data_IF_408734374830
#
_entry.id   IF_408734374830
#
_cell.length_a   1.000
_cell.length_b   1.000
_cell.length_c   1.000
_cell.angle_alpha   90.00
_cell.angle_beta   90.00
_cell.angle_gamma   90.00
#
_symmetry.space_group_name_H-M   'P 1'
#
loop_
_entity.id
_entity.type
_entity.pdbx_description
1 polymer ?
#
# COMPACT_ATOMS: atom_id res chain seq x y z
N UNK A 1 -4.82 20.39 -14.90
CA UNK A 1 -4.69 21.91 -15.16
C UNK A 1 -3.64 22.07 -16.42
N UNK A 2 -2.23 22.01 -16.30
CA UNK A 2 -1.50 22.59 -17.46
C UNK A 2 -0.84 21.66 -18.11
N UNK A 3 -2.02 21.06 -18.52
CA UNK A 3 -1.05 19.61 -19.80
C UNK A 3 -0.17 19.03 -19.60
N UNK A 4 0.69 18.90 -18.58
CA UNK A 4 2.03 18.34 -18.37
C UNK A 4 2.02 17.15 -18.08
N UNK A 5 1.16 16.42 -18.33
CA UNK A 5 0.84 14.90 -18.03
C UNK A 5 2.26 14.13 -17.26
N UNK A 6 3.47 13.91 -18.68
CA UNK A 6 4.52 13.72 -17.32
C UNK A 6 5.41 14.15 -16.58
N UNK A 7 5.02 15.64 -16.27
CA UNK A 7 5.69 16.29 -15.13
C UNK A 7 4.65 15.53 -13.45
N UNK A 8 3.26 15.81 -13.92
CA UNK A 8 2.41 15.24 -13.04
C UNK A 8 2.93 14.03 -12.51
N UNK A 9 3.43 12.74 -13.29
CA UNK A 9 3.61 11.58 -13.33
C UNK A 9 4.55 11.40 -12.47
N UNK A 10 5.64 12.36 -12.97
CA UNK A 10 6.95 12.37 -12.02
C UNK A 10 6.97 13.06 -10.69
N UNK A 11 6.03 13.89 -10.69
CA UNK A 11 5.96 14.10 -8.89
C UNK A 11 5.40 13.44 -8.42
N UNK A 12 4.36 12.39 -8.72
CA UNK A 12 3.63 11.74 -7.82
C UNK A 12 4.75 10.44 -7.65
N UNK A 13 5.41 10.09 -8.48
CA UNK A 13 6.70 8.86 -8.29
C UNK A 13 7.37 9.34 -7.44
N UNK A 14 8.03 10.68 -7.37
CA UNK A 14 9.35 10.89 -6.54
C UNK A 14 8.50 10.87 -5.55
N UNK A 15 7.36 11.77 -5.50
CA UNK A 15 6.65 11.50 -3.89
C UNK A 15 6.07 10.62 -3.00
N UNK A 16 6.18 9.54 -4.09
CA UNK A 16 5.81 8.13 -3.79
C UNK A 16 7.08 7.35 -3.27
N UNK A 17 8.57 7.59 -3.88
CA UNK A 17 9.15 7.24 -3.38
C UNK A 17 9.94 7.45 -2.50
N UNK A 18 9.85 8.74 -2.02
CA UNK A 18 9.97 9.40 -0.56
C UNK A 18 9.43 8.72 0.66
N UNK A 19 7.86 8.77 0.02
CA UNK A 19 7.16 8.66 0.91
C UNK A 19 7.34 6.65 1.48
N UNK A 20 7.93 5.98 0.30
CA UNK A 20 8.40 4.94 0.38
C UNK A 20 9.56 4.66 1.57
N UNK A 21 10.43 5.52 1.24
CA UNK A 21 12.01 5.65 2.37
C UNK A 21 11.72 6.19 3.43
N UNK A 22 10.76 6.99 3.97
CA UNK A 22 10.04 6.72 5.42
C UNK A 22 9.63 6.35 5.85
N UNK A 23 8.13 5.58 5.35
CA UNK A 23 7.69 4.43 5.73
C UNK A 23 8.38 3.53 6.04
N UNK A 24 9.26 3.07 4.90
CA UNK A 24 9.85 1.77 5.28
C UNK A 24 11.22 1.57 6.29
N UNK A 25 11.47 3.18 6.47
CA UNK A 25 12.56 2.98 7.55
C UNK A 25 12.01 3.46 8.84
N UNK A 26 10.79 3.25 8.93
CA UNK A 26 10.04 3.62 10.24
C UNK A 26 9.68 2.39 10.58
N UNK A 27 9.48 1.17 9.44
CA UNK A 27 8.42 0.01 9.67
C UNK A 27 10.38 -1.04 9.97
N UNK A 28 11.19 -0.37 9.44
CA UNK A 28 12.87 -1.12 9.66
C UNK A 28 13.03 -0.87 11.08
N UNK A 29 13.09 0.39 11.33
CA UNK A 29 13.31 0.98 13.13
C UNK A 29 12.56 -0.15 13.90
N UNK A 30 11.25 -0.54 13.71
CA UNK A 30 10.31 -0.92 14.85
C UNK A 30 10.57 -2.61 14.43
N UNK A 31 10.95 -2.75 13.62
CA UNK A 31 11.04 -4.28 13.23
C UNK A 31 12.61 -5.03 14.08
N UNK A 32 13.65 -3.75 13.93
CA UNK A 32 14.86 -4.04 14.20
C UNK A 32 15.04 -4.20 16.19
N UNK A 33 14.07 -3.14 17.02
CA UNK A 33 14.04 -2.95 18.03
C UNK A 33 12.22 -3.13 18.50
N UNK A 34 11.36 -4.25 18.50
CA UNK A 34 10.49 -4.31 18.00
C UNK A 34 9.37 -4.07 19.93
N UNK A 35 10.40 -4.68 21.06
CA UNK A 35 10.31 -4.54 22.47
C UNK A 35 10.40 -2.84 22.96
N UNK A 36 11.61 -2.52 22.32
CA UNK A 36 11.23 -1.06 23.01
C UNK A 36 9.96 -0.10 22.49
N UNK A 37 9.44 -0.24 21.30
CA UNK A 37 8.17 0.60 21.06
C UNK A 37 7.14 -0.05 21.54
N UNK A 38 6.85 -1.48 21.76
CA UNK A 38 5.61 -2.14 21.77
C UNK A 38 5.30 -1.88 24.16
N UNK A 39 6.55 -2.09 24.93
CA UNK A 39 6.79 -1.80 26.08
C UNK A 39 6.06 -0.37 26.97
N UNK A 40 6.31 0.50 25.49
CA UNK A 40 5.37 1.76 25.66
C UNK A 40 3.97 1.74 25.67
N UNK A 41 3.53 0.13 25.44
CA UNK A 41 2.00 0.61 25.27
C UNK A 41 1.46 -0.51 26.03
N UNK A 42 1.76 -1.35 26.46
CA UNK A 42 1.52 -2.42 26.84
C UNK A 42 2.88 -3.43 27.94
N UNK A 43 2.73 -3.33 29.41
CA UNK A 43 3.47 -4.05 30.01
C UNK A 43 3.09 -5.60 30.16
N UNK A 44 2.36 -6.20 29.23
CA UNK A 44 2.01 -7.44 29.11
C UNK A 44 3.19 -8.64 27.73
N UNK A 45 4.24 -8.90 28.25
CA UNK A 45 4.38 -10.00 27.44
C UNK A 45 3.90 -10.60 26.79
N UNK A 46 2.55 -11.41 26.43
CA UNK A 46 1.86 -12.34 25.25
C UNK A 46 1.44 -10.87 24.20
N UNK A 47 1.21 -9.68 24.71
CA UNK A 47 1.08 -8.78 23.57
C UNK A 47 2.58 -8.44 23.19
N UNK A 48 3.54 -8.24 23.63
CA UNK A 48 4.67 -7.74 23.34
C UNK A 48 5.09 -8.69 22.49
N UNK A 49 5.73 -9.92 22.60
CA UNK A 49 5.85 -11.30 21.90
C UNK A 49 4.92 -11.20 20.72
N UNK A 50 3.78 -11.05 20.51
CA UNK A 50 2.66 -11.27 19.52
C UNK A 50 3.01 -9.96 18.51
N UNK A 51 2.99 -8.66 19.27
CA UNK A 51 3.28 -7.67 18.46
C UNK A 51 4.65 -7.64 18.06
N UNK A 52 5.83 -8.08 18.32
CA UNK A 52 7.27 -8.21 17.79
C UNK A 52 7.19 -9.25 16.31
N UNK A 53 6.61 -10.15 16.75
CA UNK A 53 6.26 -11.33 15.31
C UNK A 53 5.86 -10.20 14.70
N UNK A 54 4.84 -9.87 14.58
CA UNK A 54 4.09 -8.80 13.87
C UNK A 54 5.02 -7.71 13.03
N UNK A 55 5.46 -6.92 14.42
CA UNK A 55 6.31 -5.87 13.59
C UNK A 55 7.64 -6.33 12.78
N UNK A 56 8.25 -7.58 13.36
CA UNK A 56 9.33 -8.32 12.55
C UNK A 56 9.17 -8.89 10.93
N UNK A 57 7.93 -9.40 10.78
CA UNK A 57 7.22 -9.75 9.39
C UNK A 57 6.96 -8.57 8.82
N UNK A 58 6.12 -7.66 9.31
CA UNK A 58 5.58 -6.65 8.34
C UNK A 58 5.83 -5.27 8.42
N UNK A 59 6.74 -4.99 9.34
CA UNK A 59 7.74 -3.81 9.65
C UNK A 59 8.66 -3.71 8.14
N UNK A 60 9.35 -4.30 7.85
CA UNK A 60 9.64 -4.64 6.50
C UNK A 60 9.32 -4.40 5.14
N UNK A 61 7.87 -4.31 5.01
CA UNK A 61 7.06 -3.68 4.09
C UNK A 61 6.26 -2.55 3.90
N UNK A 62 6.14 -2.03 5.08
CA UNK A 62 5.24 -0.68 5.34
C UNK A 62 5.88 0.49 4.27
N UNK A 63 6.91 0.74 3.88
CA UNK A 63 6.96 1.55 2.63
C UNK A 63 6.37 1.56 1.51
N UNK A 64 5.74 0.07 1.26
CA UNK A 64 4.42 0.07 0.02
C UNK A 64 3.45 0.33 0.81
N UNK A 65 2.83 0.42 1.83
CA UNK A 65 2.27 1.04 2.34
C UNK A 65 2.46 2.89 2.39
N UNK A 66 3.17 3.84 2.59
CA UNK A 66 3.43 4.65 2.04
C UNK A 66 3.22 5.37 0.89
N UNK A 67 4.10 4.59 0.17
CA UNK A 67 4.13 4.66 -1.22
C UNK A 67 2.55 4.45 -1.87
N UNK A 68 1.97 3.75 -1.55
CA UNK A 68 0.70 3.21 -2.13
C UNK A 68 -0.34 4.49 -1.39
N UNK A 69 -0.59 5.07 -0.17
CA UNK A 69 -0.76 6.26 0.45
C UNK A 69 -0.52 7.72 -0.34
N UNK A 70 0.51 7.74 -0.54
CA UNK A 70 1.18 8.82 -1.31
C UNK A 70 0.62 8.95 -3.00
N UNK A 71 0.34 7.67 -3.55
CA UNK A 71 -0.14 7.76 -4.78
C UNK A 71 -1.44 7.77 -4.91
N UNK A 72 -2.44 7.40 -3.84
CA UNK A 72 -3.54 7.10 -3.36
C UNK A 72 -4.05 8.64 -3.57
N UNK A 73 -3.52 9.44 -3.08
CA UNK A 73 -4.09 10.90 -2.77
C UNK A 73 -3.02 11.87 -4.19
N UNK A 74 -2.59 11.37 -5.06
CA UNK A 74 -2.10 11.95 -6.04
C UNK A 74 -2.85 11.92 -7.02
N UNK A 75 -3.41 10.38 -6.64
CA UNK A 75 -4.80 10.25 -7.95
C UNK A 75 -6.02 10.27 -7.43
N UNK A 76 -6.41 10.80 -6.40
CA UNK A 76 -6.89 11.72 -5.80
C UNK A 76 -7.43 13.37 -6.02
N UNK A 77 -5.95 13.87 -6.47
CA UNK A 77 -5.51 15.09 -7.01
C UNK A 77 -5.74 15.15 -8.53
N UNK A 78 -5.87 14.04 -9.30
CA UNK A 78 -6.17 13.88 -10.40
C UNK A 78 -7.19 13.29 -10.86
N UNK A 79 -8.13 13.24 -10.33
CA UNK A 79 -9.20 12.72 -10.32
C UNK A 79 -10.03 11.24 -10.95
N UNK A 80 -8.90 10.60 -10.57
CA UNK A 80 -9.11 8.72 -10.97
C UNK A 80 -8.88 7.98 -9.69
N UNK A 81 -9.53 7.55 -8.92
CA UNK A 81 -9.42 7.29 -7.80
C UNK A 81 -9.69 5.43 -8.17
N UNK A 82 -10.84 5.18 -9.56
CA UNK A 82 -10.66 4.18 -9.67
C UNK A 82 -9.66 2.72 -9.30
N UNK A 83 -8.50 3.22 -10.09
CA UNK A 83 -7.49 2.23 -9.96
C UNK A 83 -6.99 2.08 -8.21
N UNK A 84 -6.75 3.12 -7.82
CA UNK A 84 -5.94 3.01 -6.26
C UNK A 84 -7.14 2.33 -5.44
N UNK A 85 -8.38 2.49 -5.56
CA UNK A 85 -9.55 1.39 -4.79
C UNK A 85 -9.78 0.34 -5.27
N UNK A 86 -9.37 -0.12 -6.46
CA UNK A 86 -9.35 -1.84 -7.14
C UNK A 86 -8.26 -2.30 -6.29
N UNK A 87 -6.75 -1.69 -6.31
CA UNK A 87 -5.72 -2.04 -5.41
C UNK A 87 -5.86 -1.84 -3.43
N UNK A 88 -6.58 -1.05 -3.12
CA UNK A 88 -6.79 -0.99 -1.67
C UNK A 88 -7.89 -2.24 -1.62
N UNK A 89 -8.69 -2.63 -2.40
CA UNK A 89 -9.85 -3.79 -2.06
C UNK A 89 -8.76 -5.04 -2.32
N UNK A 90 -8.44 -4.96 -3.44
CA UNK A 90 -7.26 -6.33 -3.68
C UNK A 90 -6.31 -6.76 -2.19
N UNK A 91 -5.51 -5.96 -1.76
CA UNK A 91 -5.01 -5.53 -0.73
C UNK A 91 -6.00 -6.50 0.20
N UNK A 92 -7.35 -5.98 0.61
CA UNK A 92 -7.80 -6.35 1.84
C UNK A 92 -8.44 -7.60 1.45
N UNK A 93 -8.67 -8.35 0.51
CA UNK A 93 -8.68 -9.75 -0.02
C UNK A 93 -7.91 -10.64 0.29
N UNK A 94 -6.29 -10.12 0.33
CA UNK A 94 -5.32 -10.84 0.38
C UNK A 94 -4.92 -10.87 1.44
N UNK A 95 -5.01 -10.29 1.97
CA UNK A 95 -4.54 -9.75 3.80
C UNK A 95 -5.93 -10.81 4.28
N UNK A 96 -7.13 -10.77 4.48
CA UNK A 96 -8.11 -10.99 4.72
C UNK A 96 -8.45 -12.75 4.61
N UNK A 97 -8.02 -13.00 2.70
CA UNK A 97 -8.37 -14.32 2.43
C UNK A 97 -7.46 -15.25 2.87
N UNK A 98 -5.88 -14.43 2.60
CA UNK A 98 -4.71 -15.22 3.32
C UNK A 98 -4.61 -15.84 4.53
N UNK A 99 -4.95 -14.51 4.85
CA UNK A 99 -5.15 -14.54 6.48
C UNK A 99 -5.84 -16.04 7.22
N UNK A 100 -6.95 -15.43 6.69
CA UNK A 100 -8.01 -16.88 7.02
C UNK A 100 -7.48 -17.74 6.63
N UNK A 101 -6.76 -18.12 5.11
CA UNK A 101 -6.14 -19.41 4.70
C UNK A 101 -5.43 -19.96 5.92
N UNK A 102 -4.39 -19.15 5.63
CA UNK A 102 -3.38 -19.20 6.51
C UNK A 102 -3.57 -19.90 8.53
N UNK A 103 -4.41 -19.43 9.22
CA UNK A 103 -4.95 -19.93 10.21
C UNK A 103 -5.60 -21.18 10.43
N UNK A 104 -6.50 -21.67 8.96
CA UNK A 104 -7.19 -22.79 8.92
C UNK A 104 -5.96 -23.65 8.54
N UNK A 105 -4.98 -23.69 7.96
CA UNK A 105 -3.94 -24.41 7.53
C UNK A 105 -3.27 -24.64 8.99
N UNK A 106 -2.40 -23.69 9.38
CA UNK A 106 -1.40 -23.23 10.36
C UNK A 106 -1.68 -23.38 11.36
N UNK A 107 -2.79 -22.67 11.95
CA UNK A 107 -2.87 -22.11 13.41
C UNK A 107 -1.78 -20.76 13.98
N UNK A 108 -0.95 -20.37 13.07
CA UNK A 108 -0.02 -19.38 13.55
C UNK A 108 -0.19 -18.24 12.47
N UNK A 109 -0.51 -16.95 13.84
CA UNK A 109 0.06 -15.79 13.22
C UNK A 109 0.71 -15.14 12.62
N UNK A 110 2.04 -16.05 12.19
CA UNK A 110 3.37 -15.77 11.62
C UNK A 110 2.54 -15.62 10.11
N UNK A 111 1.72 -16.90 9.83
CA UNK A 111 1.49 -16.90 8.02
C UNK A 111 0.50 -15.76 8.00
N UNK A 112 -0.31 -15.68 9.20
CA UNK A 112 -1.13 -14.33 8.56
C UNK A 112 -0.43 -13.24 8.48
N UNK A 113 1.02 -12.93 9.28
CA UNK A 113 1.03 -11.44 9.37
C UNK A 113 2.20 -11.25 7.81
N UNK A 114 2.22 -12.72 7.57
CA UNK A 114 3.34 -12.81 6.19
C UNK A 114 1.62 -12.43 5.05
N UNK A 115 0.76 -13.00 5.07
CA UNK A 115 -0.20 -12.53 4.21
C UNK A 115 -0.71 -10.94 4.14
N UNK A 116 -0.46 -10.55 5.51
CA UNK A 116 -0.67 -8.96 5.61
C UNK A 116 0.47 -8.39 4.93
N UNK A 117 1.98 -8.94 5.29
CA UNK A 117 3.03 -8.30 4.43
C UNK A 117 2.85 -8.38 3.14
N UNK A 118 2.26 -8.64 2.89
CA UNK A 118 2.00 -9.52 1.09
C UNK A 118 1.05 -8.73 0.46
N UNK A 119 0.17 -8.25 1.52
CA UNK A 119 -0.94 -7.15 0.90
C UNK A 119 -0.13 -6.39 0.64
N UNK A 120 0.32 -5.60 1.52
CA UNK A 120 0.97 -4.39 1.42
C UNK A 120 1.80 -4.25 0.67
N UNK A 121 2.83 -5.02 0.23
CA UNK A 121 3.72 -5.32 -1.12
C UNK A 121 2.50 -4.87 -2.71
N UNK A 122 1.34 -6.44 -2.76
CA UNK A 122 0.90 -6.60 -3.79
C UNK A 122 -0.04 -4.69 -4.06
N UNK A 123 0.01 -3.78 -3.06
CA UNK A 123 -1.22 -2.96 -2.60
C UNK A 123 -0.44 -1.61 -3.92
N UNK A 124 1.00 -1.63 -3.09
CA UNK A 124 1.76 -0.08 -3.62
C UNK A 124 2.56 -1.04 -5.07
N UNK A 125 2.84 -2.23 -5.30
CA UNK A 125 3.01 -2.82 -6.65
C UNK A 125 2.24 -2.42 -7.32
N UNK A 126 0.58 -3.06 -7.60
CA UNK A 126 0.11 -2.61 -8.29
C UNK A 126 -0.83 -1.41 -8.55
N UNK A 127 -0.49 -0.61 -7.56
CA UNK A 127 -1.09 0.78 -7.71
C UNK A 127 0.28 1.53 -8.54
N UNK A 128 1.16 1.07 -8.26
CA UNK A 128 2.62 1.52 -9.49
C UNK A 128 2.34 1.34 -10.68
N UNK A 129 2.55 0.63 -10.87
CA UNK A 129 1.85 -0.50 -12.10
C UNK A 129 0.97 -0.17 -12.80
N UNK A 130 -0.27 0.20 -12.33
CA UNK A 130 -1.58 0.84 -13.12
C UNK A 130 -0.83 2.23 -13.29
N UNK A 131 -0.34 3.01 -12.31
CA UNK A 131 0.08 4.81 -12.88
C UNK A 131 0.97 5.04 -13.97
N UNK A 132 1.90 4.04 -13.89
CA UNK A 132 3.04 3.93 -15.09
C UNK A 132 2.21 3.20 -15.82
N UNK A 133 1.55 2.72 -16.08
CA UNK A 133 0.80 1.91 -17.07
C UNK A 133 -0.83 2.87 -17.62
N UNK A 134 -0.56 4.48 -17.38
CA UNK A 134 -1.63 4.80 -18.08
C UNK A 134 -2.93 5.43 -17.52
N UNK A 135 -2.84 4.65 -16.08
CA UNK A 135 -4.52 5.24 -15.72
C UNK A 135 -4.84 6.10 -15.31
N UNK A 136 -3.88 7.07 -15.01
CA UNK A 136 -4.32 8.79 -15.29
C UNK A 136 -5.04 8.96 -16.38
N UNK A 137 -4.66 8.78 -17.71
CA UNK A 137 -4.77 9.24 -18.89
C UNK A 137 -5.52 8.51 -19.98
N UNK A 138 -5.85 7.39 -19.17
CA UNK A 138 -6.99 6.26 -20.23
C UNK A 138 -7.97 7.06 -20.13
N UNK A 139 -8.59 6.75 -21.89
CA UNK A 139 -9.90 7.51 -22.21
C UNK A 139 -10.21 9.58 -21.97
N UNK A 140 -9.91 10.09 -22.91
CA UNK A 140 -10.32 11.09 -23.12
C UNK A 140 -11.71 10.55 -24.19
N UNK A 141 -12.94 9.97 -23.87
CA UNK A 141 -13.94 9.82 -24.44
C UNK A 141 -14.14 11.02 -25.40
N UNK A 142 -13.91 10.75 -26.48
CA UNK A 142 -14.59 11.42 -27.88
C UNK A 142 -15.79 11.38 -27.60
N UNK A 143 -16.92 12.36 -27.37
CA UNK A 143 -18.00 12.63 -27.12
C UNK A 143 -17.99 14.10 -28.15
N UNK A 144 -17.17 14.09 -29.36
CA UNK A 144 -17.70 15.49 -29.93
C UNK A 144 -17.85 14.83 -31.67
N UNK A 145 -17.84 13.31 -31.52
CA UNK A 145 -18.16 12.92 -33.28
C UNK A 145 -19.61 12.55 -33.41
N UNK A 146 -20.85 12.83 -32.38
CA UNK A 146 -22.27 12.24 -32.76
C UNK A 146 -22.96 13.56 -32.31
N UNK A 147 -23.92 14.87 -33.46
CA UNK A 147 -24.43 15.74 -32.62
C UNK A 147 -25.16 16.98 -33.39
N UNK A 148 -24.07 17.32 -34.76
CA UNK A 148 -24.23 18.06 -35.83
C UNK A 148 -25.15 17.65 -36.79
N UNK A 149 -25.96 16.70 -37.34
CA UNK A 149 -26.53 16.88 -38.25
C UNK A 149 -27.85 17.12 -37.91
#
# INVERSE_FOLDING_TARGET
>A
GAGQKQRALRIALIGGAIAFAISETLGLIAALWPQAWLALFSPDPGVIETGSAYLRIVGPTYGFFGLGMALYFASQGAARLLWPLLTGFLRVIVAIGGGWLALRLTGSLNWLFAALAFGLIVYGVALTAAIISGAWFGRERSINARGKL
#
